data_IF_229687303214
#
_entry.id   IF_229687303214
#
_cell.length_a   1.000
_cell.length_b   1.000
_cell.length_c   1.000
_cell.angle_alpha   90.00
_cell.angle_beta   90.00
_cell.angle_gamma   90.00
#
_symmetry.space_group_name_H-M   'P 1'
#
loop_
_entity.id
_entity.type
_entity.pdbx_description
1 polymer ?
#
# COMPACT_ATOMS: atom_id res chain seq x y z
N UNK A 1 -4.81 18.52 -7.55
CA UNK A 1 -4.65 17.27 -7.84
C UNK A 1 -6.15 15.61 -6.90
N UNK A 2 -6.71 15.41 -8.17
CA UNK A 2 -7.59 14.25 -7.59
C UNK A 2 -6.88 12.74 -7.83
N UNK A 3 -7.36 12.57 -6.53
CA UNK A 3 -6.70 10.55 -6.49
C UNK A 3 -8.28 9.91 -6.76
N UNK A 4 -7.62 8.70 -7.48
CA UNK A 4 -8.94 7.99 -8.24
C UNK A 4 -8.77 6.81 -7.56
N UNK A 5 -7.60 6.24 -7.09
CA UNK A 5 -7.66 5.08 -6.29
C UNK A 5 -6.90 4.82 -5.34
N UNK A 6 -7.61 4.11 -4.08
CA UNK A 6 -7.51 4.08 -2.86
C UNK A 6 -6.59 2.81 -3.02
N UNK A 7 -5.17 2.69 -2.39
CA UNK A 7 -4.52 1.79 -2.33
C UNK A 7 -4.01 0.85 -1.27
N UNK A 8 -4.62 1.15 -0.21
CA UNK A 8 -4.87 0.66 0.87
C UNK A 8 -5.76 0.43 1.77
N UNK A 9 -7.12 -0.36 2.01
CA UNK A 9 -7.99 -0.27 2.73
C UNK A 9 -8.46 -2.05 3.24
N UNK A 10 -9.13 -1.88 4.27
CA UNK A 10 -9.30 -3.07 5.46
C UNK A 10 -10.37 -3.64 5.01
N UNK A 11 -10.76 -4.92 5.00
CA UNK A 11 -12.59 -5.44 5.63
C UNK A 11 -12.40 -6.19 7.08
N UNK A 12 -13.53 -6.55 7.30
CA UNK A 12 -13.69 -7.15 8.26
C UNK A 12 -12.55 -8.72 8.65
N UNK A 13 -11.86 -8.91 7.63
CA UNK A 13 -11.23 -9.91 7.45
C UNK A 13 -9.79 -9.78 8.09
N UNK A 14 -9.42 -8.71 8.70
CA UNK A 14 -8.40 -7.86 9.07
C UNK A 14 -8.50 -8.13 10.92
N UNK A 15 -9.26 -7.97 11.18
CA UNK A 15 -10.03 -8.83 12.49
C UNK A 15 -10.11 -7.64 13.07
N UNK A 16 -9.47 -6.79 13.29
CA UNK A 16 -9.87 -5.27 13.77
C UNK A 16 -10.00 -4.04 12.88
N UNK A 17 -10.79 -4.41 11.38
CA UNK A 17 -11.43 -3.41 10.74
C UNK A 17 -13.21 -4.12 11.22
N UNK A 18 -14.12 -3.18 10.30
CA UNK A 18 -15.85 -3.00 10.53
C UNK A 18 -16.85 -3.06 9.72
N UNK A 19 -16.30 -3.24 8.16
CA UNK A 19 -16.88 -2.90 6.85
C UNK A 19 -16.48 -3.94 6.00
N UNK A 20 -17.29 -4.59 5.24
CA UNK A 20 -16.78 -5.61 4.54
C UNK A 20 -16.41 -4.73 3.34
N UNK A 21 -15.97 -6.13 1.83
CA UNK A 21 -15.86 -5.12 0.63
C UNK A 21 -16.79 -4.38 -0.03
N UNK A 22 -18.48 -5.45 0.08
CA UNK A 22 -19.06 -4.44 -0.57
C UNK A 22 -19.64 -2.91 -0.10
N UNK A 23 -19.36 -2.68 1.36
CA UNK A 23 -19.27 -1.74 1.70
C UNK A 23 -18.16 -0.39 1.93
N UNK A 24 -17.02 -1.15 1.82
CA UNK A 24 -16.27 -0.45 1.35
C UNK A 24 -16.29 -0.16 -0.33
N UNK A 25 -16.63 -0.52 -0.80
CA UNK A 25 -16.99 -0.27 -2.66
C UNK A 25 -17.86 0.41 -2.58
N UNK A 26 -19.00 0.61 -1.96
CA UNK A 26 -19.93 1.60 -2.33
C UNK A 26 -19.56 2.62 -1.52
N UNK A 27 -18.68 2.91 -0.89
CA UNK A 27 -17.88 3.94 -0.17
C UNK A 27 -16.94 4.87 -1.05
N UNK A 28 -16.41 3.89 -1.82
CA UNK A 28 -15.42 4.36 -2.90
C UNK A 28 -16.60 5.05 -3.79
N UNK A 29 -17.39 4.39 -4.49
CA UNK A 29 -18.32 4.88 -5.48
C UNK A 29 -18.74 6.25 -5.17
N UNK A 30 -19.75 6.02 -3.76
CA UNK A 30 -19.71 7.65 -3.31
C UNK A 30 -18.85 8.96 -3.17
N UNK A 31 -17.50 8.40 -3.11
CA UNK A 31 -16.93 9.02 -2.53
C UNK A 31 -15.98 9.60 -4.19
N UNK A 32 -16.19 8.97 -5.29
CA UNK A 32 -15.67 9.10 -6.87
C UNK A 32 -14.40 8.06 -7.01
N UNK A 33 -13.70 7.64 -6.40
CA UNK A 33 -13.17 6.29 -6.63
C UNK A 33 -12.94 5.83 -8.18
N UNK A 34 -11.98 5.15 -8.34
CA UNK A 34 -12.24 4.51 -9.87
C UNK A 34 -11.82 2.73 -9.18
N UNK A 35 -10.39 2.34 -8.77
CA UNK A 35 -10.23 1.69 -8.27
C UNK A 35 -10.53 1.71 -6.53
N UNK A 36 -10.61 0.72 -5.61
CA UNK A 36 -9.93 -0.31 -4.86
C UNK A 36 -9.31 -0.88 -4.70
N UNK A 37 -8.03 -1.13 -4.30
CA UNK A 37 -7.56 -2.20 -3.47
C UNK A 37 -7.51 -2.51 -2.27
N UNK A 38 -8.12 -3.92 -1.86
CA UNK A 38 -8.56 -4.81 -0.78
C UNK A 38 -6.98 -5.27 -0.29
N UNK A 39 -6.90 -4.63 0.96
CA UNK A 39 -5.45 -5.28 1.38
C UNK A 39 -5.36 -5.83 2.91
N UNK A 40 -6.41 -6.58 2.99
CA UNK A 40 -6.34 -6.93 4.13
C UNK A 40 -4.93 -7.31 4.96
N UNK A 41 -4.55 -7.53 6.05
CA UNK A 41 -3.29 -7.52 6.59
C UNK A 41 -3.39 -9.37 6.55
N UNK A 42 -1.47 -9.80 6.35
CA UNK A 42 -1.06 -10.97 6.00
C UNK A 42 -1.62 -12.01 7.50
N UNK A 43 -1.50 -13.09 7.69
CA UNK A 43 -1.67 -13.98 8.42
C UNK A 43 -1.31 -14.08 9.95
N UNK A 44 0.18 -13.43 9.89
CA UNK A 44 0.88 -13.59 11.25
C UNK A 44 0.26 -12.26 11.69
N UNK A 45 -0.47 -11.09 11.49
CA UNK A 45 -1.10 -10.24 11.75
C UNK A 45 -2.17 -10.22 13.32
N UNK A 46 -2.20 -10.53 14.32
CA UNK A 46 -2.78 -11.06 15.16
C UNK A 46 -4.39 -10.87 14.89
N UNK A 47 -5.25 -11.59 14.67
CA UNK A 47 -6.71 -11.43 13.90
C UNK A 47 -7.44 -11.49 12.65
N UNK A 48 -5.85 -11.63 11.74
CA UNK A 48 -5.69 -11.84 10.83
C UNK A 48 -6.14 -12.78 10.12
N UNK A 49 -6.98 -13.09 8.55
CA UNK A 49 -7.07 -14.41 7.67
C UNK A 49 -6.05 -14.90 8.23
N UNK A 50 -6.67 -16.68 7.79
CA UNK A 50 -5.33 -17.73 6.86
C UNK A 50 -5.44 -17.12 5.71
N UNK A 51 -3.94 -17.62 4.77
CA UNK A 51 -3.52 -17.53 3.79
C UNK A 51 -4.18 -17.80 2.57
N UNK A 52 -5.26 -18.49 2.71
CA UNK A 52 -6.35 -18.90 2.04
C UNK A 52 -7.69 -17.83 1.54
N UNK A 53 -7.44 -17.10 2.42
CA UNK A 53 -8.57 -15.95 2.02
C UNK A 53 -7.45 -14.65 1.18
N UNK A 54 -6.86 -14.76 0.77
CA UNK A 54 -5.68 -13.83 -0.19
C UNK A 54 -5.96 -15.29 -1.92
N UNK A 55 -5.62 -16.30 -1.65
CA UNK A 55 -5.55 -17.35 -3.04
C UNK A 55 -7.11 -16.68 -3.10
N UNK A 56 -8.65 -16.94 -2.22
CA UNK A 56 -9.61 -17.32 -2.88
C UNK A 56 -10.44 -15.46 -3.54
N UNK A 57 -9.63 -14.50 -3.26
CA UNK A 57 -9.64 -13.02 -4.01
C UNK A 57 -10.21 -13.42 -5.22
N UNK A 58 -9.62 -14.40 -6.08
CA UNK A 58 -10.13 -14.61 -7.50
C UNK A 58 -11.23 -14.65 -8.05
N UNK A 59 -12.30 -14.95 -6.48
CA UNK A 59 -13.76 -15.12 -6.76
C UNK A 59 -14.46 -13.94 -7.06
N UNK A 60 -13.95 -12.92 -6.28
CA UNK A 60 -14.45 -11.18 -6.22
C UNK A 60 -14.67 -11.00 -7.78
N UNK A 61 -15.77 -10.29 -7.85
CA UNK A 61 -16.03 -9.91 -9.07
C UNK A 61 -14.66 -8.37 -9.64
N UNK A 62 -14.14 -8.46 -10.05
CA UNK A 62 -13.54 -7.19 -10.75
C UNK A 62 -14.50 -5.79 -10.28
N UNK A 63 -16.01 -5.65 -10.56
CA UNK A 63 -16.30 -4.58 -10.40
C UNK A 63 -17.32 -4.58 -9.57
N UNK A 64 -17.58 -3.96 -8.24
CA UNK A 64 -18.46 -3.50 -7.14
C UNK A 64 -18.71 -1.87 -7.09
N UNK A 65 -20.48 -1.71 -7.51
CA UNK A 65 -20.93 -0.63 -7.52
C UNK A 65 -19.72 0.45 -8.34
N UNK A 66 -20.01 -0.35 -9.31
CA UNK A 66 -18.93 0.30 -10.63
C UNK A 66 -17.32 1.10 -9.89
N UNK A 67 -16.83 0.14 -9.24
CA UNK A 67 -15.49 0.61 -8.95
C UNK A 67 -14.63 -1.03 -9.17
N UNK A 68 -13.29 -0.40 -9.99
CA UNK A 68 -12.80 -1.55 -9.68
C UNK A 68 -12.32 -1.99 -8.77
N UNK A 69 -11.89 -3.34 -8.11
CA UNK A 69 -11.28 -4.37 -7.18
C UNK A 69 -9.94 -4.44 -7.57
N UNK A 70 -9.41 -3.91 -7.41
CA UNK A 70 -8.23 -4.75 -7.10
C UNK A 70 -7.76 -5.61 -5.85
N UNK A 71 -6.86 -6.97 -6.29
CA UNK A 71 -6.95 -7.70 -5.87
C UNK A 71 -5.77 -7.41 -4.93
N UNK A 72 -5.78 -7.55 -3.09
CA UNK A 72 -4.45 -7.04 -2.82
C UNK A 72 -4.00 -7.70 -1.35
N UNK A 73 -2.88 -7.46 -0.46
CA UNK A 73 -2.62 -7.90 0.50
C UNK A 73 -1.71 -6.61 1.26
N UNK A 74 -2.09 -6.80 2.73
CA UNK A 74 -1.13 -5.72 3.29
C UNK A 74 0.25 -6.81 4.13
N UNK A 75 1.10 -7.23 3.41
CA UNK A 75 2.01 -8.21 4.06
C UNK A 75 2.66 -8.07 5.12
N UNK A 76 2.97 -8.39 6.03
CA UNK A 76 3.61 -8.19 7.27
C UNK A 76 5.73 -8.87 6.42
N UNK A 77 6.13 -7.90 6.63
CA UNK A 77 8.26 -8.29 7.18
C UNK A 77 8.42 -8.67 8.23
N UNK A 78 8.70 -10.49 8.14
CA UNK A 78 8.38 -11.12 9.44
C UNK A 78 10.10 -11.06 10.07
N UNK A 79 11.28 -10.72 9.00
CA UNK A 79 12.46 -11.05 9.98
C UNK A 79 13.59 -10.06 8.93
N UNK A 80 14.83 -10.10 9.43
CA UNK A 80 15.78 -9.00 8.54
C UNK A 80 15.91 -9.56 7.05
N UNK A 81 15.77 -10.49 7.07
CA UNK A 81 16.00 -11.48 5.48
C UNK A 81 14.92 -11.56 4.52
N UNK A 82 13.86 -10.07 5.08
CA UNK A 82 12.96 -9.52 4.30
C UNK A 82 11.57 -10.78 3.51
N UNK A 83 11.53 -11.81 4.33
CA UNK A 83 10.30 -12.77 4.58
C UNK A 83 9.55 -11.82 4.55
N UNK A 84 8.00 -12.37 3.95
CA UNK A 84 6.51 -11.42 4.23
C UNK A 84 5.77 -13.17 4.35
N UNK A 85 4.43 -12.78 5.14
CA UNK A 85 4.38 -13.87 5.91
C UNK A 85 3.06 -14.78 4.78
N UNK A 86 3.28 -14.39 3.75
CA UNK A 86 2.57 -14.96 2.63
C UNK A 86 3.00 -16.45 2.21
N UNK A 87 2.66 -17.92 1.89
CA UNK A 87 3.16 -18.57 0.80
C UNK A 87 3.63 -18.16 -0.43
N UNK A 88 4.87 -18.45 -0.98
CA UNK A 88 5.32 -17.84 -2.44
C UNK A 88 3.91 -18.37 -3.79
N UNK A 89 3.24 -19.11 -3.02
CA UNK A 89 1.84 -19.81 -4.44
C UNK A 89 0.81 -18.37 -4.14
N UNK A 90 0.76 -18.01 -3.19
CA UNK A 90 -0.52 -16.77 -3.23
C UNK A 90 -0.16 -15.28 -3.99
N UNK A 91 1.17 -15.11 -4.13
CA UNK A 91 1.10 -13.95 -4.85
C UNK A 91 0.64 -13.75 -6.26
N UNK A 92 0.70 -15.12 -7.32
CA UNK A 92 0.40 -15.23 -8.70
C UNK A 92 -1.60 -15.18 -8.40
N UNK A 93 -2.03 -14.73 -7.21
CA UNK A 93 -3.34 -14.41 -7.33
C UNK A 93 -3.57 -12.90 -7.05
N UNK A 94 -2.34 -12.01 -6.83
CA UNK A 94 -3.08 -10.85 -6.11
C UNK A 94 -1.74 -9.81 -7.06
N UNK A 95 -2.85 -8.79 -7.63
CA UNK A 95 -2.54 -7.56 -8.07
C UNK A 95 -1.72 -6.73 -7.70
N UNK A 96 -1.92 -6.49 -6.26
CA UNK A 96 -1.56 -5.29 -5.33
C UNK A 96 -0.56 -6.09 -4.45
N UNK A 97 0.50 -5.81 -3.72
CA UNK A 97 1.01 -6.11 -2.65
C UNK A 97 1.90 -5.34 -2.04
N UNK A 98 1.73 -4.76 -0.95
CA UNK A 98 1.91 -3.69 0.30
C UNK A 98 2.84 -4.41 1.36
N UNK A 99 3.99 -4.18 1.85
CA UNK A 99 4.87 -5.14 2.46
C UNK A 99 4.88 -3.56 3.77
N UNK A 100 5.10 -4.20 5.00
CA UNK A 100 5.16 -3.46 6.29
C UNK A 100 5.49 -4.17 7.54
N UNK A 101 6.11 -3.30 8.31
CA UNK A 101 6.45 -3.41 9.20
C UNK A 101 4.84 -3.33 10.57
N UNK A 102 4.86 -4.38 11.71
CA UNK A 102 3.45 -4.08 12.07
C UNK A 102 4.21 -4.92 13.26
N UNK A 103 4.44 -3.79 14.94
CA UNK A 103 5.06 -4.18 16.15
C UNK A 103 4.97 -5.95 16.49
N UNK A 104 3.44 -6.25 16.62
CA UNK A 104 3.09 -7.02 17.15
C UNK A 104 3.40 -8.44 16.16
N UNK A 105 4.25 -8.44 14.98
CA UNK A 105 4.89 -9.13 14.04
C UNK A 105 6.64 -8.78 13.95
N UNK A 106 6.90 -8.35 13.94
CA UNK A 106 8.45 -7.69 14.00
C UNK A 106 8.55 -6.32 14.81
N UNK A 107 8.83 -6.66 16.10
CA UNK A 107 9.47 -6.00 16.87
C UNK A 107 10.10 -4.61 16.39
N UNK A 108 10.29 -3.39 17.11
CA UNK A 108 11.27 -2.60 16.62
C UNK A 108 12.65 -2.77 17.04
N UNK A 109 13.17 -2.65 16.09
CA UNK A 109 15.14 -2.81 16.73
C UNK A 109 15.69 -1.64 16.03
N UNK A 110 17.02 -1.87 15.56
CA UNK A 110 18.16 -1.35 15.15
C UNK A 110 17.73 -0.45 13.93
N UNK A 111 17.92 0.70 13.07
CA UNK A 111 17.85 1.31 11.94
C UNK A 111 18.55 0.64 10.85
N UNK A 112 19.81 -0.39 10.89
CA UNK A 112 20.54 -0.93 10.58
C UNK A 112 20.05 -2.34 10.16
N UNK A 113 19.13 -2.82 10.90
CA UNK A 113 18.04 -3.99 11.18
C UNK A 113 16.91 -3.67 9.82
N UNK A 114 16.43 -2.52 10.05
CA UNK A 114 15.33 -2.10 9.30
C UNK A 114 15.55 -1.87 8.12
N UNK A 115 16.91 -1.59 7.89
CA UNK A 115 17.08 -1.01 6.29
C UNK A 115 17.62 -1.71 5.37
N UNK A 116 18.28 -3.24 6.34
CA UNK A 116 18.37 -4.33 5.79
C UNK A 116 16.91 -5.56 5.00
N UNK A 117 16.20 -5.18 6.74
CA UNK A 117 14.91 -5.53 6.41
C UNK A 117 14.19 -5.25 5.20
N UNK A 118 13.81 -3.97 4.93
CA UNK A 118 13.05 -3.05 3.51
C UNK A 118 14.21 -3.25 2.41
N UNK A 119 15.31 -3.53 2.20
CA UNK A 119 16.18 -3.90 1.09
C UNK A 119 15.85 -4.91 0.48
N UNK A 120 15.95 -6.18 1.68
CA UNK A 120 15.65 -7.47 1.13
C UNK A 120 14.10 -7.79 0.83
N UNK A 121 13.33 -6.81 1.34
CA UNK A 121 12.03 -6.87 0.75
C UNK A 121 11.56 -6.24 -0.65
N UNK A 122 12.85 -5.33 -1.41
CA UNK A 122 12.47 -4.69 -2.04
C UNK A 122 12.75 -5.59 -3.24
N UNK A 123 14.35 -6.13 -3.06
CA UNK A 123 15.18 -7.34 -3.57
C UNK A 123 14.43 -8.69 -4.33
N UNK A 124 13.36 -9.25 -3.29
CA UNK A 124 12.76 -9.88 -3.61
C UNK A 124 11.23 -9.95 -4.50
N UNK A 125 11.35 -9.18 -4.75
CA UNK A 125 10.41 -8.91 -6.30
C UNK A 125 8.68 -9.15 -6.23
N UNK A 126 8.64 -9.54 -4.69
CA UNK A 126 7.03 -9.92 -4.05
C UNK A 126 6.16 -8.59 -4.32
N UNK A 127 7.05 -7.53 -3.76
CA UNK A 127 6.19 -6.11 -3.30
C UNK A 127 5.70 -5.24 -3.94
N UNK A 128 4.94 -4.51 -4.14
CA UNK A 128 4.21 -3.45 -5.15
C UNK A 128 4.87 -1.81 -4.47
N UNK A 129 4.64 -1.97 -3.40
CA UNK A 129 4.38 -0.54 -2.08
C UNK A 129 5.27 -1.46 -0.99
N UNK A 130 6.10 -0.04 -0.45
CA UNK A 130 6.11 -0.22 0.73
C UNK A 130 5.49 0.76 1.58
N UNK A 131 4.84 -0.31 2.98
CA UNK A 131 3.44 0.40 3.73
C UNK A 131 4.18 1.48 4.84
N UNK A 132 3.21 2.65 5.05
CA UNK A 132 3.49 3.24 6.31
C UNK A 132 4.69 4.04 6.95
N UNK A 133 5.87 4.04 5.80
CA UNK A 133 7.22 3.93 6.11
C UNK A 133 7.49 5.66 7.03
N UNK A 134 7.10 6.03 7.26
CA UNK A 134 6.65 7.29 8.42
C UNK A 134 6.26 7.07 10.16
N UNK A 135 6.24 5.52 9.73
CA UNK A 135 6.43 5.03 11.52
C UNK A 135 7.71 5.28 12.19
N UNK A 136 7.91 6.24 13.34
CA UNK A 136 9.29 6.72 14.22
C UNK A 136 9.52 5.63 14.35
N UNK A 137 9.00 4.57 15.18
CA UNK A 137 9.41 3.27 15.85
C UNK A 137 10.25 2.35 14.78
N UNK A 138 10.27 2.36 13.34
CA UNK A 138 10.97 1.75 12.43
C UNK A 138 11.96 2.88 11.51
N UNK A 139 13.02 3.37 12.63
CA UNK A 139 14.22 4.19 11.92
C UNK A 139 15.17 3.53 10.46
N UNK A 140 15.01 3.76 9.33
CA UNK A 140 15.93 3.33 8.41
C UNK A 140 16.58 4.39 7.92
N UNK A 141 17.87 3.74 7.28
CA UNK A 141 18.45 4.83 6.35
C UNK A 141 17.69 4.95 4.66
N UNK A 142 17.09 6.03 5.03
CA UNK A 142 16.33 6.62 4.13
C UNK A 142 16.53 6.67 2.88
N UNK A 143 18.26 7.29 2.63
CA UNK A 143 18.86 7.17 1.00
C UNK A 143 18.91 6.24 0.35
N UNK A 144 19.21 4.70 1.14
CA UNK A 144 19.21 3.44 0.74
C UNK A 144 18.03 2.80 0.49
N UNK A 145 17.51 3.22 1.33
CA UNK A 145 16.52 2.04 0.91
C UNK A 145 15.19 2.67 0.09
N UNK A 146 15.25 4.19 -0.65
CA UNK A 146 14.70 4.86 -1.40
C UNK A 146 15.24 4.33 -2.78
N UNK A 147 16.50 4.84 -2.77
CA UNK A 147 17.58 4.31 -4.10
C UNK A 147 16.97 2.96 -4.31
N UNK A 148 17.21 1.66 -3.65
CA UNK A 148 16.79 0.92 -3.99
C UNK A 148 15.65 0.77 -4.21
N UNK A 149 14.07 1.07 -3.58
CA UNK A 149 13.04 1.06 -4.29
C UNK A 149 12.94 1.66 -5.56
N UNK A 150 13.58 3.04 -6.33
CA UNK A 150 13.91 3.47 -7.35
C UNK A 150 14.48 2.12 -8.20
N UNK A 151 15.14 1.63 -8.25
CA UNK A 151 15.85 0.67 -9.13
C UNK A 151 14.90 -0.45 -9.26
N UNK A 152 14.17 -0.83 -8.18
CA UNK A 152 13.62 -2.01 -8.30
C UNK A 152 11.85 -1.55 -8.75
N UNK A 153 11.72 -0.13 -8.98
CA UNK A 153 10.07 0.17 -8.96
C UNK A 153 9.23 0.08 -8.05
N UNK A 154 9.91 -0.51 -6.75
CA UNK A 154 8.72 -0.27 -5.36
C UNK A 154 8.20 0.85 -5.33
N UNK A 155 6.97 1.25 -5.04
CA UNK A 155 6.31 2.51 -5.11
C UNK A 155 6.71 2.74 -3.21
N UNK A 156 6.32 3.59 -2.66
CA UNK A 156 6.64 4.39 -1.27
C UNK A 156 4.97 5.23 -1.28
N UNK A 157 4.66 4.15 -0.20
CA UNK A 157 3.10 4.59 0.27
C UNK A 157 3.14 6.22 1.12
N UNK A 158 1.99 7.11 0.67
CA UNK A 158 2.02 8.26 1.71
C UNK A 158 0.94 7.70 2.40
N UNK A 159 0.74 6.92 3.39
CA UNK A 159 -0.41 6.76 4.20
C UNK A 159 -1.22 7.74 5.10
N UNK A 160 -2.42 8.19 4.90
CA UNK A 160 -2.91 9.11 5.59
C UNK A 160 -3.82 8.82 6.82
N UNK A 161 -3.51 7.77 7.22
CA UNK A 161 -4.33 7.44 8.91
C UNK A 161 -2.74 7.75 9.24
N UNK A 162 -1.43 7.52 9.01
CA UNK A 162 0.11 8.24 9.54
C UNK A 162 -0.08 9.71 9.74
N UNK A 163 -0.36 10.25 9.00
CA UNK A 163 -0.55 11.47 9.29
C UNK A 163 -1.95 12.56 9.83
N UNK A 164 -2.60 11.41 10.86
CA UNK A 164 -3.87 11.92 11.42
C UNK A 164 -3.15 12.57 12.85
N UNK A 165 -2.54 11.65 12.99
CA UNK A 165 -1.43 11.97 15.00
C UNK A 165 -1.99 10.80 15.61
N UNK A 166 -3.05 10.36 15.07
CA UNK A 166 -3.80 9.26 15.93
C UNK A 166 -3.11 7.88 16.37
N UNK A 167 -2.64 7.30 15.40
CA UNK A 167 -1.48 6.15 15.34
C UNK A 167 -0.49 6.66 14.64
N UNK A 168 1.08 5.95 15.20
CA UNK A 168 2.04 6.28 14.50
C UNK A 168 2.53 7.74 14.80
N UNK A 169 2.53 8.23 16.19
CA UNK A 169 2.71 9.45 16.37
C UNK A 169 3.98 10.01 15.86
N UNK A 170 4.20 11.05 15.09
CA UNK A 170 5.61 11.61 14.88
C UNK A 170 5.61 11.05 13.02
N UNK A 171 4.61 10.45 12.35
CA UNK A 171 4.74 9.97 11.39
C UNK A 171 5.06 11.46 10.09
N UNK A 172 4.14 12.39 10.59
CA UNK A 172 3.91 13.55 9.48
C UNK A 172 5.96 14.00 8.85
N UNK A 173 6.51 14.47 10.12
CA UNK A 173 7.79 14.62 10.06
C UNK A 173 8.53 14.20 9.19
N UNK A 174 8.23 12.55 9.55
CA UNK A 174 9.15 11.58 8.70
C UNK A 174 8.50 11.36 7.26
N UNK A 175 7.28 11.76 7.50
CA UNK A 175 6.70 11.37 5.44
C UNK A 175 7.10 12.57 4.80
N UNK A 176 7.05 13.74 5.76
CA UNK A 176 7.33 14.74 4.70
C UNK A 176 9.14 14.72 4.28
N UNK A 177 9.92 14.04 4.87
CA UNK A 177 11.26 13.84 5.03
C UNK A 177 11.35 12.68 3.86
N UNK A 178 10.49 11.84 4.15
CA UNK A 178 10.32 10.31 2.76
C UNK A 178 9.96 11.48 1.31
N UNK A 179 8.88 12.19 1.34
CA UNK A 179 8.27 12.65 -0.04
C UNK A 179 9.61 13.41 -0.46
N UNK A 180 10.33 14.30 0.20
CA UNK A 180 11.28 15.37 0.19
C UNK A 180 12.66 14.32 -0.72
N UNK A 181 12.98 13.37 -0.04
CA UNK A 181 14.26 12.25 -0.64
C UNK A 181 13.75 11.44 -2.01
N UNK A 182 12.69 11.25 -1.67
CA UNK A 182 12.12 10.39 -2.91
C UNK A 182 11.49 10.91 -3.61
N UNK A 183 11.04 12.50 -4.11
CA UNK A 183 10.92 13.27 -5.26
C UNK A 183 12.65 13.35 -5.89
N UNK A 184 13.22 14.07 -4.85
CA UNK A 184 15.03 14.00 -5.48
C UNK A 184 15.72 12.44 -6.19
N UNK A 185 15.13 12.06 -5.47
CA UNK A 185 15.17 10.20 -5.90
C UNK A 185 14.73 9.63 -7.32
N UNK A 186 13.45 10.51 -7.76
CA UNK A 186 12.01 10.17 -8.61
C UNK A 186 11.56 8.86 -8.31
N UNK A 187 11.28 8.53 -7.41
CA UNK A 187 10.71 7.01 -6.78
C UNK A 187 8.98 7.49 -7.25
N UNK A 188 8.50 6.48 -7.17
CA UNK A 188 6.41 6.69 -7.31
C UNK A 188 6.13 6.51 -5.93
N UNK A 189 5.31 6.86 -5.98
CA UNK A 189 4.44 7.09 -4.73
C UNK A 189 2.90 6.72 -5.10
N UNK A 190 2.92 6.29 -4.19
CA UNK A 190 1.08 5.37 -4.15
C UNK A 190 0.21 6.16 -2.81
N UNK A 191 -0.67 6.61 -2.78
CA UNK A 191 -1.89 6.70 -1.58
C UNK A 191 -2.46 6.14 -1.02
N UNK A 192 -2.73 5.75 0.02
CA UNK A 192 -3.67 4.69 0.72
C UNK A 192 -4.47 5.93 1.90
N UNK A 193 -5.53 5.05 2.60
CA UNK A 193 -6.40 5.95 3.21
C UNK A 193 -5.84 5.12 4.84
N UNK A 194 -5.51 3.87 4.64
CA UNK A 194 -5.33 2.59 5.64
C UNK A 194 -6.76 2.52 6.20
N UNK A 195 -7.94 2.88 5.97
CA UNK A 195 -8.99 2.54 6.09
C UNK A 195 -9.71 1.06 7.06
N UNK A 196 -10.01 1.29 7.82
CA UNK A 196 -10.77 0.22 9.00
C UNK A 196 -12.34 0.36 8.88
N UNK A 197 -12.77 1.29 8.70
CA UNK A 197 -14.17 1.57 8.15
C UNK A 197 -14.47 2.31 7.42
N UNK A 198 -15.90 1.82 6.67
CA UNK A 198 -16.27 2.16 4.80
C UNK A 198 -15.99 3.89 5.06
N UNK A 199 -16.08 4.92 6.18
CA UNK A 199 -16.63 6.08 6.29
C UNK A 199 -15.11 6.88 6.04
N UNK A 200 -14.11 5.96 6.22
CA UNK A 200 -12.47 6.36 6.04
C UNK A 200 -12.51 5.99 4.78
N UNK A 201 -12.77 4.99 3.78
CA UNK A 201 -12.43 5.02 2.28
C UNK A 201 -11.98 5.99 1.53
N UNK A 202 -11.93 6.76 1.24
CA UNK A 202 -10.95 7.85 -0.12
C UNK A 202 -10.30 9.02 1.14
N UNK A 203 -10.34 8.59 2.43
CA UNK A 203 -9.68 10.03 3.48
C UNK A 203 -8.22 10.24 2.95
N UNK A 204 -7.76 10.91 1.61
CA UNK A 204 -6.85 11.07 1.67
C UNK A 204 -6.25 12.25 1.43
N UNK A 205 -6.67 13.39 2.21
CA UNK A 205 -6.67 14.58 2.18
C UNK A 205 -5.37 14.99 2.41
N UNK A 206 -4.69 14.63 3.71
CA UNK A 206 -3.59 15.47 4.18
C UNK A 206 -2.03 14.26 3.92
N UNK A 207 -2.79 12.93 3.02
CA UNK A 207 -1.48 12.47 1.99
C UNK A 207 -1.61 13.52 0.45
N UNK A 208 -2.53 13.67 0.22
CA UNK A 208 -2.80 15.10 -1.10
C UNK A 208 -2.30 16.13 -0.68
N UNK A 209 -2.23 16.78 0.46
CA UNK A 209 -1.48 17.60 0.71
C UNK A 209 -0.24 17.79 0.91
N UNK A 210 0.48 17.07 1.75
CA UNK A 210 1.91 16.55 1.89
C UNK A 210 2.64 16.45 0.30
N UNK A 211 1.52 15.81 -0.56
CA UNK A 211 2.79 15.31 -1.40
C UNK A 211 2.38 16.73 -3.03
N UNK A 212 0.80 17.42 -2.78
CA UNK A 212 1.11 18.76 -3.25
C UNK A 212 1.88 19.87 -2.47
N UNK A 213 2.39 20.14 -0.83
CA UNK A 213 3.00 20.93 -1.00
C UNK A 213 4.78 21.02 -1.18
N UNK A 214 4.98 19.45 -1.34
CA UNK A 214 6.60 19.02 -1.76
C UNK A 214 6.66 19.47 -3.51
N UNK A 215 5.35 19.76 -3.89
CA UNK A 215 5.03 19.39 -5.74
C UNK A 215 5.79 18.20 -6.09
N UNK A 216 5.41 17.61 -6.05
CA UNK A 216 5.69 16.02 -6.57
C UNK A 216 5.30 16.15 -7.48
N UNK A 217 5.92 15.88 -9.00
CA UNK A 217 5.12 15.40 -10.05
C UNK A 217 4.07 14.46 -9.91
N UNK A 218 2.82 14.95 -10.59
CA UNK A 218 1.71 14.05 -10.53
C UNK A 218 1.80 12.58 -11.31
N UNK A 219 3.09 12.68 -12.52
CA UNK A 219 3.23 11.36 -12.96
C UNK A 219 3.63 10.54 -12.58
N UNK A 220 4.88 10.79 -10.78
CA UNK A 220 4.92 9.41 -10.19
C UNK A 220 4.15 9.25 -8.96
N UNK A 221 2.86 10.07 -9.12
CA UNK A 221 1.82 9.67 -7.97
C UNK A 221 1.07 8.45 -8.90
N UNK A 222 1.05 7.40 -8.17
CA UNK A 222 -0.13 6.35 -9.20
C UNK A 222 -0.98 6.17 -8.99
N UNK A 223 -1.30 6.40 -8.05
CA UNK A 223 -3.35 6.91 -7.37
C UNK A 223 -3.65 8.07 -7.76
N UNK A 224 -3.15 8.94 -9.03
CA UNK A 224 -3.90 10.18 -9.41
C UNK A 224 -4.61 9.46 -11.35
N UNK A 225 -4.73 8.49 -11.54
CA UNK A 225 -4.99 7.95 -12.38
C UNK A 225 -5.04 6.25 -12.54
N UNK A 226 -5.98 6.18 -13.22
CA UNK A 226 -6.78 4.70 -13.58
C UNK A 226 -5.23 4.01 -14.00
N UNK A 227 -5.29 4.74 -15.62
CA UNK A 227 -4.26 4.36 -16.20
C UNK A 227 -2.67 4.35 -15.51
N UNK A 228 -2.56 5.30 -14.76
CA UNK A 228 -0.67 4.99 -14.14
C UNK A 228 -0.64 3.97 -12.86
N UNK A 229 -1.77 3.82 -12.06
CA UNK A 229 -1.66 2.29 -11.14
C UNK A 229 -1.72 1.18 -11.93
N UNK A 230 -2.59 0.85 -13.19
CA UNK A 230 -2.13 -0.46 -14.15
C UNK A 230 -1.44 -0.37 -14.78
N UNK A 231 -0.62 0.97 -15.16
CA UNK A 231 0.41 0.54 -15.90
C UNK A 231 1.64 0.39 -15.21
N UNK A 232 1.41 1.21 -14.11
CA UNK A 232 2.89 0.77 -12.91
C UNK A 232 2.79 -0.83 -12.46
N UNK A 233 1.19 -1.62 -12.46
CA UNK A 233 1.41 -3.11 -12.24
C UNK A 233 2.26 -3.79 -13.32
N UNK A 234 1.72 -3.01 -14.40
CA UNK A 234 2.50 -3.65 -15.71
C UNK A 234 4.20 -3.74 -15.62
N UNK A 235 4.18 -2.51 -14.92
CA UNK A 235 6.11 -2.12 -15.04
C UNK A 235 6.56 -2.80 -13.60
N UNK A 236 5.50 -3.62 -12.55
CA UNK A 236 6.01 -4.54 -11.92
C UNK A 236 5.77 -5.88 -12.00
N UNK A 237 5.43 -5.79 -13.19
CA UNK A 237 5.39 -7.62 -14.10
C UNK A 237 4.29 -8.22 -14.06
N UNK A 238 3.23 -7.66 -13.50
CA UNK A 238 1.73 -7.81 -13.24
C UNK A 238 1.16 -8.29 -15.18
N UNK A 239 0.53 -9.10 -14.73
CA UNK A 239 -0.66 -9.07 -16.23
C UNK A 239 -1.19 -8.26 -15.82
N UNK A 240 -2.22 -7.92 -17.85
CA UNK A 240 -2.91 -6.89 -18.05
C UNK A 240 -4.55 -7.36 -17.33
N UNK A 241 -5.03 -6.68 -16.53
CA UNK A 241 -6.47 -7.60 -16.22
C UNK A 241 -7.29 -6.94 -17.05
N UNK A 242 -8.15 -8.11 -17.80
CA UNK A 242 -8.96 -8.12 -19.39
C UNK A 242 -9.99 -7.18 -18.97
N UNK A 243 -10.62 -7.43 -17.10
CA UNK A 243 -11.88 -6.38 -17.47
C UNK A 243 -11.64 -4.98 -16.73
N UNK A 244 -10.45 -4.31 -16.98
CA UNK A 244 -10.14 -3.11 -17.13
C UNK A 244 -9.34 -2.91 -18.29
N UNK A 245 -9.96 -3.13 -19.70
CA UNK A 245 -8.87 -2.40 -20.55
C UNK A 245 -9.48 -1.30 -20.87
N UNK A 246 -10.36 -0.83 -20.43
CA UNK A 246 -10.73 0.51 -20.97
C UNK A 246 -10.28 1.68 -19.90
N UNK A 247 -9.58 1.22 -18.75
CA UNK A 247 -9.18 2.06 -17.77
C UNK A 247 -7.29 2.16 -18.14
N UNK A 248 -6.79 1.50 -18.72
CA UNK A 248 -5.56 1.56 -18.54
C UNK A 248 -5.21 2.90 -19.79
#
# INVERSE_FOLDING_TARGET
MDIVVDSHTHTLASGHAYSTIIENAKAAKDKGLKLLCTTDHAPEMPGAPHYWFFNNQRILPRFLHDVGIIRGVEANTINVDGELDLPPSSYQHLDWVIASFHEPVFAPTSEAVHTQALINVIKSGKVDVLGHLGNPNYPFDLEAVLSCAKQHNVAIEINNTSLTGKSRKGSDSRCSHIVEVGKHLDVYFATGSDAHFCEEIARLDLAKALLTRHQVDRNKIITTSTSRFLNFLLLRGKGRIKEFLELY
#
